data_IF_995207867626
#
_entry.id   IF_995207867626
#
_cell.length_a   1.000
_cell.length_b   1.000
_cell.length_c   1.000
_cell.angle_alpha   90.00
_cell.angle_beta   90.00
_cell.angle_gamma   90.00
#
_symmetry.space_group_name_H-M   'P 1'
#
loop_
_entity.id
_entity.type
_entity.pdbx_description
1 polymer ?
#
# COMPACT_ATOMS: atom_id res chain seq x y z
N UNK A 1 -1.55 9.12 6.70
CA UNK A 1 -2.29 8.49 4.94
C UNK A 1 -2.14 9.94 3.90
N UNK A 2 -1.66 9.72 2.89
CA UNK A 2 -1.69 10.56 1.58
C UNK A 2 -2.00 10.22 0.58
N UNK A 3 -3.36 10.75 0.28
CA UNK A 3 -4.34 10.40 -1.01
C UNK A 3 -3.81 11.35 -2.35
N UNK A 4 -3.27 11.01 -3.66
CA UNK A 4 -3.00 11.71 -4.52
C UNK A 4 -3.25 11.08 -5.75
N UNK A 5 -3.39 12.21 -6.80
CA UNK A 5 -3.85 11.30 -7.96
C UNK A 5 -2.41 10.85 -8.62
N UNK A 6 -2.15 9.71 -9.48
CA UNK A 6 -0.93 9.07 -9.49
C UNK A 6 -0.21 9.77 -10.48
N UNK A 7 -0.55 10.56 -10.82
CA UNK A 7 0.30 10.97 -12.15
C UNK A 7 1.03 12.03 -11.31
N UNK A 8 0.60 12.29 -9.96
CA UNK A 8 1.21 13.70 -9.03
C UNK A 8 1.94 12.69 -8.08
N UNK A 9 2.38 11.19 -7.65
CA UNK A 9 2.76 10.90 -6.82
C UNK A 9 4.59 11.12 -6.68
N UNK A 10 4.96 11.34 -7.81
CA UNK A 10 6.48 11.49 -8.25
C UNK A 10 7.01 13.11 -7.39
N UNK A 11 6.15 14.16 -6.30
CA UNK A 11 6.29 14.91 -5.58
C UNK A 11 6.58 14.62 -4.26
N UNK A 12 6.35 13.43 -3.76
CA UNK A 12 7.30 13.04 -2.58
C UNK A 12 7.94 12.40 -2.59
N UNK A 13 8.56 12.09 -4.01
CA UNK A 13 10.12 11.75 -4.15
C UNK A 13 11.03 11.86 -3.03
N UNK A 14 11.15 13.45 -2.87
CA UNK A 14 12.24 13.53 -1.81
C UNK A 14 12.44 12.86 0.00
N UNK A 15 11.14 12.78 -0.03
CA UNK A 15 10.72 11.85 1.06
C UNK A 15 10.44 10.60 0.90
N UNK A 16 10.46 9.71 -0.21
CA UNK A 16 10.12 8.13 0.01
C UNK A 16 11.26 7.89 -1.03
N UNK A 17 12.42 7.15 -0.90
CA UNK A 17 13.32 6.71 -1.28
C UNK A 17 12.75 5.10 -1.90
N UNK A 18 13.36 5.47 -3.29
CA UNK A 18 13.23 3.98 -4.42
C UNK A 18 11.65 4.77 -5.03
N UNK A 19 10.70 5.51 -4.62
CA UNK A 19 9.45 5.85 -5.41
C UNK A 19 10.18 6.27 -6.73
N UNK A 20 10.91 6.74 -6.82
CA UNK A 20 10.85 6.63 -8.94
C UNK A 20 11.09 5.53 -9.83
N UNK A 21 11.93 4.74 -8.80
CA UNK A 21 12.07 3.42 -9.96
C UNK A 21 10.90 2.54 -9.80
N UNK A 22 10.06 3.05 -8.62
CA UNK A 22 8.80 2.07 -8.65
C UNK A 22 7.88 2.51 -9.35
N UNK A 23 7.50 3.82 -9.40
CA UNK A 23 6.96 4.18 -10.36
C UNK A 23 7.52 3.98 -11.94
N UNK A 24 8.17 4.26 -12.12
CA UNK A 24 9.10 3.92 -13.22
C UNK A 24 8.86 2.43 -13.61
N UNK A 25 8.53 1.37 -13.12
CA UNK A 25 8.92 0.24 -13.22
C UNK A 25 6.85 -0.44 -13.17
N UNK A 26 5.96 0.21 -12.19
CA UNK A 26 4.95 -0.05 -12.74
C UNK A 26 4.20 0.83 -14.16
N UNK A 27 4.76 2.25 -14.45
CA UNK A 27 4.68 2.91 -15.45
C UNK A 27 4.81 1.68 -17.44
N UNK A 28 5.58 0.90 -16.74
CA UNK A 28 5.95 0.22 -17.72
C UNK A 28 5.40 -1.47 -17.65
N UNK A 29 4.59 -1.33 -17.07
CA UNK A 29 3.71 -2.53 -17.22
C UNK A 29 3.28 -2.56 -18.81
N UNK A 30 3.23 -3.92 -19.05
CA UNK A 30 2.25 -4.25 -20.55
C UNK A 30 1.07 -4.57 -20.29
N UNK A 31 1.14 -5.39 -19.08
CA UNK A 31 -0.25 -6.17 -18.38
C UNK A 31 -0.21 -6.01 -16.97
N UNK A 32 -1.77 -6.52 -16.37
CA UNK A 32 -1.75 -6.26 -15.20
C UNK A 32 -2.54 -7.39 -14.86
N UNK A 33 -1.96 -8.81 -15.09
CA UNK A 33 -1.60 -9.95 -14.46
C UNK A 33 -1.12 -9.98 -13.37
N UNK A 34 -1.68 -10.81 -12.12
CA UNK A 34 -1.36 -11.16 -11.22
C UNK A 34 0.11 -11.60 -10.78
N UNK A 35 1.01 -11.02 -9.94
CA UNK A 35 2.76 -10.93 -9.86
C UNK A 35 3.15 -9.98 -8.70
N UNK A 36 4.59 -10.40 -8.65
CA UNK A 36 5.48 -10.22 -7.12
C UNK A 36 6.43 -9.20 -8.28
N UNK A 37 6.76 -8.23 -8.41
CA UNK A 37 8.37 -7.71 -8.71
C UNK A 37 9.37 -7.30 -7.93
N UNK A 38 10.18 -7.63 -8.02
CA UNK A 38 11.38 -7.50 -7.17
C UNK A 38 11.96 -5.48 -7.80
N UNK A 39 12.11 -4.79 -6.64
CA UNK A 39 13.33 -3.82 -7.08
C UNK A 39 14.15 -3.25 -5.77
N UNK A 40 15.31 -2.45 -6.23
CA UNK A 40 16.01 -2.13 -5.61
C UNK A 40 16.12 -2.01 -4.01
N UNK A 41 16.80 -2.01 -3.37
CA UNK A 41 16.44 -1.99 -1.38
C UNK A 41 15.58 -2.17 -0.83
N UNK A 42 15.48 -3.67 -1.61
CA UNK A 42 14.38 -4.83 -0.99
C UNK A 42 13.13 -4.22 -1.00
N UNK A 43 12.72 -3.18 -1.66
CA UNK A 43 11.66 -2.60 -2.46
C UNK A 43 11.10 -3.94 -3.48
N UNK A 44 9.29 -3.42 -3.64
CA UNK A 44 8.64 -4.54 -4.58
C UNK A 44 7.98 -4.31 -4.46
N UNK A 45 6.78 -4.27 -5.80
CA UNK A 45 5.85 -4.04 -5.44
C UNK A 45 4.47 -5.48 -6.48
N UNK A 46 3.26 -5.54 -5.82
CA UNK A 46 2.64 -6.42 -6.37
C UNK A 46 1.45 -5.74 -7.63
N UNK A 47 1.14 -6.64 -8.29
CA UNK A 47 -0.29 -6.69 -8.63
C UNK A 47 -1.22 -7.90 -8.67
N UNK A 48 -2.50 -7.20 -8.08
CA UNK A 48 -3.46 -8.16 -7.83
C UNK A 48 -4.51 -7.52 -8.37
N UNK A 49 -5.57 -8.62 -9.08
CA UNK A 49 -6.53 -8.54 -9.23
C UNK A 49 -7.83 -9.04 -9.13
N UNK A 50 -9.17 -8.99 -8.53
CA UNK A 50 -10.00 -9.76 -8.26
C UNK A 50 -10.92 -8.87 -7.42
N UNK A 51 -11.51 -9.09 -6.56
CA UNK A 51 -13.03 -8.36 -5.63
C UNK A 51 -12.46 -8.20 -3.92
N UNK A 52 -12.47 -7.09 -3.89
CA UNK A 52 -12.64 -6.55 -2.74
C UNK A 52 -13.48 -7.45 -1.51
N UNK A 53 -12.79 -7.52 -0.23
CA UNK A 53 -13.40 -8.71 0.59
C UNK A 53 -13.62 -7.90 1.85
N UNK A 54 -14.49 -7.93 2.88
CA UNK A 54 -14.87 -7.65 4.16
C UNK A 54 -13.60 -7.46 4.80
N UNK A 55 -13.15 -5.69 5.43
CA UNK A 55 -11.93 -5.95 6.14
C UNK A 55 -11.70 -6.58 7.24
N UNK A 56 -11.00 -7.52 7.32
CA UNK A 56 -10.39 -7.84 8.78
C UNK A 56 -9.17 -7.20 9.88
N UNK A 57 -8.20 -7.69 9.90
CA UNK A 57 -7.27 -6.70 10.81
C UNK A 57 -6.55 -6.05 9.78
N UNK A 58 -5.92 -4.85 10.75
CA UNK A 58 -5.42 -3.83 9.75
C UNK A 58 -3.69 -4.09 10.23
N UNK A 59 -3.15 -3.61 9.20
CA UNK A 59 -1.87 -3.78 9.04
C UNK A 59 -0.82 -2.67 9.07
N UNK A 60 -0.26 -2.77 9.65
CA UNK A 60 1.21 -1.70 9.57
C UNK A 60 2.48 -2.32 9.85
N UNK A 61 3.27 -1.16 9.40
CA UNK A 61 4.86 -1.54 8.91
C UNK A 61 5.88 -0.71 9.87
N UNK A 62 6.89 -1.31 10.17
CA UNK A 62 7.91 -0.08 10.26
C UNK A 62 9.12 0.44 9.50
N UNK A 63 9.58 -0.54 8.58
CA UNK A 63 10.46 -0.06 7.71
C UNK A 63 10.18 0.36 6.47
N UNK A 64 8.91 -0.55 5.64
CA UNK A 64 8.96 0.17 4.33
C UNK A 64 7.01 0.92 4.51
N UNK A 65 7.06 1.58 3.55
CA UNK A 65 5.55 2.48 3.17
C UNK A 65 4.74 1.61 2.23
N UNK A 66 3.42 1.32 2.46
CA UNK A 66 2.66 0.82 1.34
C UNK A 66 1.69 2.05 0.54
N UNK A 67 2.21 2.17 -0.84
CA UNK A 67 1.59 2.98 -1.90
C UNK A 67 0.67 1.89 -2.38
N UNK A 68 -0.49 2.20 -2.34
CA UNK A 68 -1.34 1.48 -2.94
C UNK A 68 -1.88 2.28 -4.06
N UNK A 69 -2.15 1.73 -5.25
CA UNK A 69 -2.55 1.80 -6.82
C UNK A 69 -3.65 1.70 -7.61
N UNK A 70 -5.02 2.38 -7.48
CA UNK A 70 -5.94 1.58 -8.49
C UNK A 70 -5.94 2.16 -9.67
N UNK A 71 -5.55 0.89 -10.12
CA UNK A 71 -5.18 0.98 -11.87
C UNK A 71 -6.60 0.79 -12.68
N UNK A 72 -7.80 0.27 -12.13
CA UNK A 72 -9.08 -0.09 -12.19
C UNK A 72 -10.29 -0.49 -11.57
N UNK A 73 -11.06 0.11 -11.49
CA UNK A 73 -12.32 -0.03 -10.44
C UNK A 73 -11.92 0.68 -9.12
N UNK A 74 -12.61 0.56 -8.04
CA UNK A 74 -12.44 1.47 -6.91
C UNK A 74 -12.17 0.28 -5.93
N UNK A 75 -12.00 1.27 -4.12
CA UNK A 75 -11.28 0.17 -3.59
C UNK A 75 -11.84 1.02 -2.17
N UNK A 76 -12.23 0.12 -1.08
CA UNK A 76 -13.03 1.10 0.07
C UNK A 76 -11.35 0.42 1.19
N UNK A 77 -10.58 1.88 1.57
CA UNK A 77 -9.64 1.54 2.50
C UNK A 77 -9.97 2.44 3.42
N UNK A 78 -9.77 1.22 4.93
CA UNK A 78 -9.68 1.91 6.43
C UNK A 78 -8.85 2.66 6.20
N UNK A 79 -8.59 3.36 7.55
CA UNK A 79 -7.78 4.07 7.98
C UNK A 79 -7.93 4.61 9.42
N UNK A 80 -6.53 4.58 10.37
CA UNK A 80 -6.73 4.98 11.49
C UNK A 80 -5.23 5.20 12.23
N UNK A 81 -5.26 6.26 12.64
CA UNK A 81 -3.91 6.62 13.36
C UNK A 81 -3.05 5.29 14.17
N UNK A 82 -1.92 4.82 14.24
CA UNK A 82 -1.62 3.48 15.15
C UNK A 82 -1.68 2.99 16.50
N UNK A 83 -1.48 4.89 17.02
CA UNK A 83 -1.52 4.84 18.58
C UNK A 83 -3.44 4.98 18.88
N UNK A 84 -3.56 4.73 17.91
CA UNK A 84 -5.41 4.79 18.49
C UNK A 84 -5.80 2.69 18.32
N UNK A 85 -4.98 2.19 17.86
CA UNK A 85 -5.08 0.70 17.61
C UNK A 85 -4.07 0.21 18.28
N UNK A 86 -4.66 -1.08 18.31
CA UNK A 86 -4.28 -1.90 19.42
C UNK A 86 -3.85 -3.36 18.70
N UNK A 87 -2.31 -4.20 18.97
CA UNK A 87 -1.94 -5.11 18.53
C UNK A 87 -2.70 -6.26 18.78
N UNK A 88 -2.47 -7.41 17.18
CA UNK A 88 -3.18 -8.60 18.08
C UNK A 88 -1.91 -9.41 17.65
N UNK A 89 -1.54 -10.21 18.56
CA UNK A 89 -0.48 -11.02 18.77
C UNK A 89 0.74 -9.98 18.60
N UNK A 90 2.23 -10.72 17.99
CA UNK A 90 3.74 -10.31 17.94
C UNK A 90 3.84 -9.26 16.74
N UNK A 91 4.50 -8.35 16.69
CA UNK A 91 4.93 -7.56 15.34
C UNK A 91 5.96 -8.31 14.70
N UNK A 92 5.87 -9.05 13.91
CA UNK A 92 6.86 -9.81 12.86
C UNK A 92 7.87 -9.23 12.01
N UNK A 93 9.04 -9.02 12.88
CA UNK A 93 10.24 -8.50 12.49
C UNK A 93 10.52 -8.54 11.34
N UNK A 94 10.54 -10.11 10.75
CA UNK A 94 11.14 -10.74 9.70
C UNK A 94 10.06 -9.96 8.37
N UNK A 95 9.01 -10.04 8.22
CA UNK A 95 7.78 -9.59 7.60
C UNK A 95 8.03 -8.43 7.91
N UNK A 96 7.89 -7.53 8.96
CA UNK A 96 7.89 -6.03 9.06
C UNK A 96 6.66 -6.07 9.33
N UNK A 97 5.66 -6.80 9.40
CA UNK A 97 3.95 -6.59 9.58
C UNK A 97 3.49 -6.81 11.18
N UNK A 98 2.69 -6.06 11.34
CA UNK A 98 1.59 -6.21 12.70
C UNK A 98 0.27 -6.02 12.75
N UNK A 99 -0.43 -6.90 12.95
CA UNK A 99 -1.61 -6.37 12.62
C UNK A 99 -2.50 -6.05 13.83
N UNK A 100 -3.34 -5.08 13.73
CA UNK A 100 -4.25 -4.63 14.02
C UNK A 100 -5.91 -4.23 14.82
N UNK A 101 -6.37 -4.09 15.60
CA UNK A 101 -7.45 -3.76 16.05
C UNK A 101 -7.87 -2.41 16.03
N UNK A 102 -9.18 -1.81 15.95
CA UNK A 102 -9.32 -0.24 15.42
C UNK A 102 -10.35 0.27 15.31
N UNK A 103 -10.74 1.67 15.39
CA UNK A 103 -11.73 1.94 15.15
C UNK A 103 -11.54 2.97 13.71
N UNK A 104 -11.75 2.43 12.13
CA UNK A 104 -11.35 2.46 10.88
C UNK A 104 -12.48 3.94 10.90
N UNK A 105 -11.99 5.01 10.12
CA UNK A 105 -12.17 5.71 9.06
C UNK A 105 -12.31 4.73 7.72
N UNK A 106 -13.29 5.37 7.03
CA UNK A 106 -13.76 4.79 5.54
C UNK A 106 -13.38 5.13 4.68
N UNK A 107 -12.35 5.11 3.10
CA UNK A 107 -12.30 6.12 2.48
C UNK A 107 -12.67 5.18 1.19
N UNK A 108 -13.57 5.88 0.12
CA UNK A 108 -13.38 5.02 -1.41
C UNK A 108 -12.45 6.00 -2.62
N UNK A 109 -11.35 4.31 -3.04
CA UNK A 109 -9.94 5.37 -3.82
C UNK A 109 -10.66 4.56 -5.30
N UNK A 110 -10.85 5.35 -6.00
CA UNK A 110 -10.99 5.03 -7.17
C UNK A 110 -10.08 4.85 -8.11
N UNK A 111 -10.02 4.83 -9.74
CA UNK A 111 -8.91 4.60 -10.43
C UNK A 111 -8.09 6.40 -10.54
N UNK A 112 -6.49 5.53 -10.87
CA UNK A 112 -5.49 7.06 -11.01
C UNK A 112 -5.32 7.42 -9.94
#
# INVERSE_FOLDING_TARGET
>A
MIICPWKDILRYAPVMKGLEEAVAAVNNLTDYESKTCELSGGNRFFVLSGTTVEPGLAEAHRKYLDIQYIVKGKEVVGYAPLEDCQIVGDFNEEKDIGKYTGNFEYITIGEG
#
